data_IF_110225509091
#
_entry.id   IF_110225509091
#
_cell.length_a   1.000
_cell.length_b   1.000
_cell.length_c   1.000
_cell.angle_alpha   90.00
_cell.angle_beta   90.00
_cell.angle_gamma   90.00
#
_symmetry.space_group_name_H-M   'P 1'
#
loop_
_entity.id
_entity.type
_entity.pdbx_description
1 polymer ?
#
# COMPACT_ATOMS: atom_id res chain seq x y z
N UNK A 1 -45.59 -4.48 -37.07
CA UNK A 1 -44.12 -4.72 -37.41
C UNK A 1 -43.39 -4.05 -35.84
N UNK A 2 -43.61 -2.74 -35.56
CA UNK A 2 -42.76 -2.54 -34.70
C UNK A 2 -43.24 -2.62 -33.02
N UNK A 3 -44.39 -3.21 -33.01
CA UNK A 3 -44.75 -4.13 -31.45
C UNK A 3 -43.89 -4.89 -31.32
N UNK A 4 -43.78 -5.75 -32.45
CA UNK A 4 -43.16 -7.17 -31.96
C UNK A 4 -42.17 -7.05 -31.62
N UNK A 5 -40.68 -6.02 -32.37
CA UNK A 5 -39.58 -6.04 -32.60
C UNK A 5 -39.69 -5.61 -31.13
N UNK A 6 -40.30 -4.56 -30.39
CA UNK A 6 -39.84 -4.12 -28.98
C UNK A 6 -40.40 -5.34 -28.37
N UNK A 7 -41.28 -5.95 -27.74
CA UNK A 7 -41.17 -7.39 -27.64
C UNK A 7 -40.47 -8.46 -27.60
N UNK A 8 -39.92 -8.66 -28.48
CA UNK A 8 -38.82 -9.24 -28.60
C UNK A 8 -37.50 -8.79 -27.99
N UNK A 9 -37.11 -7.63 -28.12
CA UNK A 9 -36.32 -6.72 -27.71
C UNK A 9 -36.21 -6.79 -25.99
N UNK A 10 -37.25 -6.71 -25.56
CA UNK A 10 -37.50 -6.66 -24.14
C UNK A 10 -37.46 -7.83 -23.17
N UNK A 11 -37.46 -9.29 -23.87
CA UNK A 11 -37.72 -10.42 -24.02
C UNK A 11 -36.16 -10.79 -24.03
N UNK A 12 -35.86 -10.83 -24.76
CA UNK A 12 -33.67 -10.99 -24.63
C UNK A 12 -32.94 -10.02 -23.98
N UNK A 13 -33.68 -8.82 -23.25
CA UNK A 13 -33.01 -8.09 -22.32
C UNK A 13 -33.10 -8.92 -21.31
N UNK A 14 -34.48 -9.00 -20.85
CA UNK A 14 -34.94 -9.85 -19.43
C UNK A 14 -34.24 -11.35 -19.28
N UNK A 15 -33.91 -12.01 -20.68
CA UNK A 15 -32.70 -13.71 -21.06
C UNK A 15 -31.75 -13.32 -20.22
N UNK A 16 -31.00 -11.74 -20.89
CA UNK A 16 -29.66 -11.91 -20.42
C UNK A 16 -29.26 -11.19 -18.89
N UNK A 17 -30.50 -10.69 -18.45
CA UNK A 17 -30.56 -9.87 -17.02
C UNK A 17 -30.38 -11.24 -16.53
N UNK A 18 -31.30 -12.42 -16.40
CA UNK A 18 -31.43 -13.87 -15.39
C UNK A 18 -30.00 -14.75 -16.06
N UNK A 19 -29.47 -14.69 -16.96
CA UNK A 19 -28.12 -15.13 -17.65
C UNK A 19 -26.72 -14.13 -16.68
N UNK A 20 -26.85 -12.88 -16.41
CA UNK A 20 -25.85 -12.17 -15.68
C UNK A 20 -26.05 -12.52 -14.12
N UNK A 21 -27.16 -12.45 -13.60
CA UNK A 21 -27.61 -12.64 -12.14
C UNK A 21 -26.97 -13.72 -11.93
N UNK A 22 -27.73 -15.40 -12.40
CA UNK A 22 -27.39 -16.60 -12.53
C UNK A 22 -25.31 -17.15 -12.13
N UNK A 23 -24.70 -16.19 -13.41
CA UNK A 23 -23.35 -16.03 -13.40
C UNK A 23 -22.58 -14.95 -11.98
N UNK A 24 -23.52 -14.16 -11.54
CA UNK A 24 -22.88 -13.79 -10.27
C UNK A 24 -23.26 -14.35 -8.48
N UNK A 25 -24.17 -15.36 -9.19
CA UNK A 25 -24.86 -16.23 -7.83
C UNK A 25 -23.66 -17.69 -7.71
N UNK A 26 -23.08 -17.66 -9.16
CA UNK A 26 -22.35 -19.03 -9.44
C UNK A 26 -20.67 -18.88 -8.45
N UNK A 27 -20.44 -17.37 -9.19
CA UNK A 27 -18.95 -16.85 -8.80
C UNK A 27 -19.47 -16.60 -7.69
N UNK A 28 -20.14 -16.47 -6.39
CA UNK A 28 -20.37 -16.08 -5.28
C UNK A 28 -20.80 -17.60 -4.53
N UNK A 29 -21.00 -18.34 -5.11
CA UNK A 29 -20.73 -19.84 -4.46
C UNK A 29 -19.75 -20.53 -4.53
N UNK A 30 -18.82 -19.90 -5.85
CA UNK A 30 -17.36 -20.51 -6.25
C UNK A 30 -16.57 -19.87 -4.73
N UNK A 31 -16.94 -18.65 -4.67
CA UNK A 31 -15.93 -17.87 -3.47
C UNK A 31 -16.32 -18.28 -2.17
N UNK A 32 -17.48 -18.82 -1.56
CA UNK A 32 -17.63 -19.46 -0.46
C UNK A 32 -16.96 -20.87 -0.15
N UNK A 33 -17.26 -21.25 -1.12
CA UNK A 33 -16.41 -22.96 -1.46
C UNK A 33 -15.11 -22.85 -1.50
N UNK A 34 -14.72 -22.05 -1.91
CA UNK A 34 -12.88 -22.03 -1.91
C UNK A 34 -12.58 -21.43 -0.66
N UNK A 35 -13.21 -20.20 0.47
CA UNK A 35 -12.94 -20.53 1.60
C UNK A 35 -13.12 -21.55 2.66
N UNK A 36 -14.33 -21.99 2.08
CA UNK A 36 -14.72 -23.70 3.18
C UNK A 36 -13.50 -24.43 2.85
N UNK A 37 -13.53 -24.47 1.79
CA UNK A 37 -12.15 -25.33 1.16
C UNK A 37 -10.84 -25.83 2.43
N UNK A 38 -10.77 -24.11 2.14
CA UNK A 38 -9.44 -23.62 2.90
C UNK A 38 -9.59 -23.67 4.40
N UNK A 39 -10.65 -23.60 4.99
CA UNK A 39 -11.01 -24.05 6.66
C UNK A 39 -10.95 -25.11 6.62
N UNK A 40 -11.42 -26.08 5.75
CA UNK A 40 -11.65 -27.29 6.22
C UNK A 40 -10.27 -28.02 6.39
N UNK A 41 -9.10 -27.58 5.41
CA UNK A 41 -8.19 -28.08 4.56
C UNK A 41 -6.91 -27.62 6.16
N UNK A 42 -7.22 -26.14 6.63
CA UNK A 42 -6.58 -25.67 8.28
C UNK A 42 -6.95 -26.67 9.30
N UNK A 43 -8.03 -26.38 9.40
CA UNK A 43 -9.31 -27.59 10.58
C UNK A 43 -8.41 -28.89 10.47
N UNK A 44 -8.38 -29.54 9.38
CA UNK A 44 -7.78 -30.79 8.80
C UNK A 44 -6.04 -31.11 9.35
N UNK A 45 -5.24 -29.86 9.09
CA UNK A 45 -3.69 -30.23 9.56
C UNK A 45 -3.92 -29.50 10.93
N UNK A 46 -4.44 -29.17 11.16
CA UNK A 46 -4.40 -28.79 12.86
C UNK A 46 -4.85 -30.08 13.48
N UNK A 47 -6.17 -30.75 13.68
CA UNK A 47 -6.09 -32.00 13.80
C UNK A 47 -5.32 -32.90 13.75
N UNK A 48 -4.53 -32.89 12.20
CA UNK A 48 -3.48 -33.72 12.72
C UNK A 48 -2.44 -33.50 13.40
N UNK A 49 -1.85 -32.51 14.03
CA UNK A 49 -0.78 -31.66 14.29
C UNK A 49 -1.23 -32.01 15.98
N UNK A 50 -2.14 -31.98 16.36
CA UNK A 50 -2.90 -32.37 17.24
C UNK A 50 -2.53 -33.56 17.61
N UNK A 51 -2.77 -34.40 16.95
CA UNK A 51 -2.86 -35.76 16.71
C UNK A 51 -1.63 -36.15 17.08
N UNK A 52 -0.73 -35.65 16.13
CA UNK A 52 0.51 -36.30 16.33
C UNK A 52 1.36 -35.93 17.74
N UNK A 53 0.90 -34.91 18.12
CA UNK A 53 1.28 -34.35 19.80
C UNK A 53 0.95 -35.46 21.00
N UNK A 54 -0.29 -36.08 20.74
CA UNK A 54 -1.18 -36.61 21.54
C UNK A 54 -0.33 -37.69 21.34
N UNK A 55 -0.19 -38.42 20.20
CA UNK A 55 0.31 -39.52 20.34
C UNK A 55 2.00 -39.78 20.30
N UNK A 56 2.54 -38.92 19.74
CA UNK A 56 4.27 -39.35 19.99
C UNK A 56 4.62 -38.76 21.60
N UNK A 57 3.79 -38.06 22.56
CA UNK A 57 4.06 -38.28 24.07
C UNK A 57 3.49 -39.62 24.16
N UNK A 58 3.88 -40.44 24.78
CA UNK A 58 3.80 -41.99 25.06
C UNK A 58 3.03 -41.80 26.25
N UNK A 59 1.62 -41.43 26.88
CA UNK A 59 0.62 -41.32 27.25
C UNK A 59 0.83 -42.80 27.98
N UNK A 60 1.10 -43.77 27.70
CA UNK A 60 1.56 -45.17 28.38
C UNK A 60 2.51 -45.31 29.26
N UNK A 61 3.89 -44.83 28.54
CA UNK A 61 4.83 -44.83 29.24
C UNK A 61 5.24 -43.73 30.33
N UNK A 62 5.05 -42.86 30.48
CA UNK A 62 5.29 -41.30 31.23
C UNK A 62 4.81 -42.07 32.32
N UNK A 63 2.95 -42.14 32.08
CA UNK A 63 2.29 -42.47 33.71
C UNK A 63 2.93 -44.26 34.45
N UNK A 64 3.65 -45.21 34.02
CA UNK A 64 4.66 -45.72 34.80
C UNK A 64 5.89 -45.22 35.50
N UNK A 65 6.76 -44.52 34.39
CA UNK A 65 7.80 -43.67 34.75
C UNK A 65 7.55 -42.75 36.04
N UNK A 66 6.04 -41.99 35.90
CA UNK A 66 5.29 -40.71 36.87
C UNK A 66 5.34 -42.03 37.81
N UNK A 67 4.98 -43.17 37.71
CA UNK A 67 4.53 -43.37 39.46
C UNK A 67 5.91 -44.12 39.74
N UNK A 68 6.45 -44.76 38.94
CA UNK A 68 8.09 -45.28 39.71
C UNK A 68 8.87 -44.25 40.48
N UNK A 69 8.58 -42.82 39.71
CA UNK A 69 9.59 -41.66 40.25
C UNK A 69 8.76 -41.13 41.67
N UNK A 70 7.25 -40.81 41.56
CA UNK A 70 5.89 -40.82 42.43
C UNK A 70 6.71 -41.71 43.92
N UNK A 71 6.85 -43.30 43.86
CA UNK A 71 7.40 -44.44 44.63
C UNK A 71 8.92 -44.01 45.00
N UNK A 72 9.82 -43.62 44.30
CA UNK A 72 11.07 -43.34 44.50
C UNK A 72 10.90 -42.00 45.53
N UNK A 73 10.50 -40.94 45.54
CA UNK A 73 10.00 -39.78 46.13
C UNK A 73 9.21 -40.23 47.30
N UNK A 74 8.51 -40.79 47.71
CA UNK A 74 7.98 -41.36 49.09
C UNK A 74 8.56 -42.49 49.80
N UNK A 75 9.11 -42.73 48.83
CA UNK A 75 10.57 -44.25 49.62
C UNK A 75 11.90 -43.16 50.21
N UNK A 76 12.16 -41.83 49.80
CA UNK A 76 12.87 -41.24 50.35
C UNK A 76 12.88 -40.21 51.64
N UNK A 77 11.00 -39.66 51.41
CA UNK A 77 10.71 -39.05 51.96
C UNK A 77 10.55 -39.80 53.28
N UNK A 78 9.93 -40.92 53.62
CA UNK A 78 9.66 -41.99 54.08
C UNK A 78 11.37 -42.16 55.21
N UNK A 79 12.44 -42.61 54.50
CA UNK A 79 13.60 -42.29 54.80
C UNK A 79 14.15 -41.41 55.59
N UNK A 80 13.69 -40.39 54.85
CA UNK A 80 14.36 -38.36 55.37
C UNK A 80 13.45 -38.66 56.76
N UNK A 81 12.16 -38.72 56.70
CA UNK A 81 11.21 -38.83 58.48
C UNK A 81 11.38 -39.48 59.03
N UNK A 82 11.97 -40.99 58.82
CA UNK A 82 12.46 -41.72 60.10
C UNK A 82 13.82 -42.00 60.33
N UNK A 83 14.58 -41.00 59.57
CA UNK A 83 15.75 -41.13 59.82
C UNK A 83 16.74 -39.35 60.63
N UNK A 84 15.66 -38.68 61.23
CA UNK A 84 15.92 -37.86 62.02
C UNK A 84 15.24 -37.72 63.30
N UNK A 85 15.47 -38.69 64.12
CA UNK A 85 15.67 -38.37 65.58
C UNK A 85 16.72 -38.64 66.17
N UNK A 86 17.58 -37.36 66.35
CA UNK A 86 18.66 -37.74 67.75
C UNK A 86 19.91 -37.54 67.27
N UNK A 87 21.08 -36.51 66.80
CA UNK A 87 22.08 -36.34 66.27
C UNK A 87 22.43 -35.06 65.89
N UNK A 88 23.14 -34.71 66.78
CA UNK A 88 23.60 -33.30 66.71
C UNK A 88 24.50 -33.40 65.72
N UNK A 89 25.00 -32.48 64.39
CA UNK A 89 25.94 -33.06 63.51
C UNK A 89 26.29 -31.56 63.58
N UNK A 90 27.60 -31.56 63.97
CA UNK A 90 28.24 -29.90 63.89
C UNK A 90 28.52 -29.49 62.25
N UNK A 91 28.71 -28.40 62.25
CA UNK A 91 28.52 -26.87 61.68
C UNK A 91 30.11 -27.49 60.63
N UNK A 92 29.99 -28.10 59.08
CA UNK A 92 30.95 -28.68 58.21
C UNK A 92 30.66 -28.03 56.99
N UNK A 93 31.58 -27.00 56.16
CA UNK A 93 31.44 -26.70 55.40
C UNK A 93 30.78 -26.01 54.55
N UNK A 94 30.41 -24.08 54.54
CA UNK A 94 29.60 -23.71 53.65
C UNK A 94 30.82 -23.86 52.24
N UNK A 95 30.76 -24.62 51.14
CA UNK A 95 31.64 -24.79 50.19
C UNK A 95 30.70 -25.17 48.93
N UNK A 96 29.40 -25.47 49.29
CA UNK A 96 28.42 -25.82 47.87
C UNK A 96 27.94 -25.01 47.20
N UNK A 97 27.03 -23.71 47.42
CA UNK A 97 26.56 -23.04 47.16
C UNK A 97 26.63 -22.61 45.69
N UNK A 98 28.25 -22.54 45.61
CA UNK A 98 28.66 -21.72 44.77
C UNK A 98 28.14 -23.05 43.29
N UNK A 99 28.30 -24.23 43.49
CA UNK A 99 28.09 -25.07 42.15
C UNK A 99 26.32 -25.11 41.67
N UNK A 100 25.62 -24.57 42.17
CA UNK A 100 24.04 -24.51 42.51
C UNK A 100 24.18 -23.48 41.69
N UNK A 101 24.47 -22.51 42.25
CA UNK A 101 24.17 -20.98 41.41
C UNK A 101 24.92 -21.13 40.36
N UNK A 102 26.05 -21.45 39.75
CA UNK A 102 26.47 -21.69 38.22
C UNK A 102 25.39 -22.60 37.67
N UNK A 103 25.07 -23.47 38.39
CA UNK A 103 23.75 -24.28 37.30
C UNK A 103 22.68 -23.85 37.25
N UNK A 104 22.21 -22.86 38.22
CA UNK A 104 21.01 -21.95 37.87
C UNK A 104 21.12 -20.95 37.13
N UNK A 105 22.63 -20.29 36.93
CA UNK A 105 23.03 -19.53 36.04
C UNK A 105 22.72 -19.96 34.69
N UNK A 106 23.45 -20.90 34.68
CA UNK A 106 23.48 -21.66 33.24
C UNK A 106 22.36 -22.17 32.62
N UNK A 107 21.08 -22.82 33.88
CA UNK A 107 20.09 -23.31 33.31
C UNK A 107 18.63 -22.10 32.67
N UNK A 108 18.93 -20.64 33.47
CA UNK A 108 18.50 -19.59 32.83
C UNK A 108 19.21 -18.67 31.48
N UNK A 109 20.32 -18.91 31.23
CA UNK A 109 20.86 -18.97 29.88
C UNK A 109 20.37 -20.09 28.81
N UNK A 110 19.99 -21.12 29.24
CA UNK A 110 19.74 -22.45 27.97
C UNK A 110 17.96 -21.51 27.83
N UNK A 111 17.16 -20.97 28.91
CA UNK A 111 15.63 -20.88 28.78
C UNK A 111 15.84 -19.72 27.93
N UNK A 112 16.34 -18.76 28.11
CA UNK A 112 16.79 -17.19 27.47
C UNK A 112 16.78 -17.82 26.24
N UNK A 113 17.58 -18.31 25.51
CA UNK A 113 18.02 -18.68 23.81
C UNK A 113 16.68 -18.45 23.16
N UNK A 114 15.56 -19.59 23.38
CA UNK A 114 15.17 -20.28 22.47
C UNK A 114 14.19 -18.98 22.87
N UNK A 115 13.49 -18.22 24.15
CA UNK A 115 12.85 -16.85 23.82
C UNK A 115 13.35 -16.08 23.41
N UNK A 116 14.34 -15.62 23.54
CA UNK A 116 14.96 -14.49 22.24
C UNK A 116 14.99 -15.27 20.99
N UNK A 117 15.02 -16.10 20.58
CA UNK A 117 14.66 -16.47 19.31
C UNK A 117 13.07 -16.53 18.90
N UNK A 118 12.42 -17.15 19.48
CA UNK A 118 11.02 -17.35 19.19
C UNK A 118 10.41 -15.99 19.39
N UNK A 119 11.41 -14.40 19.96
CA UNK A 119 10.99 -13.25 19.88
C UNK A 119 11.01 -12.78 18.76
N UNK A 120 12.45 -13.06 18.08
CA UNK A 120 12.91 -12.71 16.71
C UNK A 120 11.98 -13.03 15.93
N UNK A 121 11.28 -14.40 16.00
CA UNK A 121 10.06 -14.87 15.13
C UNK A 121 9.10 -14.74 14.96
N UNK A 122 8.31 -14.27 16.20
CA UNK A 122 7.33 -13.45 16.34
C UNK A 122 7.40 -11.85 15.60
N UNK A 123 8.50 -11.29 15.79
CA UNK A 123 8.79 -9.91 15.04
C UNK A 123 8.86 -10.13 13.80
N UNK A 124 9.32 -11.17 12.91
CA UNK A 124 9.33 -10.96 11.44
C UNK A 124 8.02 -11.45 10.59
N UNK A 125 7.16 -12.37 11.70
CA UNK A 125 5.80 -13.34 11.42
C UNK A 125 4.62 -11.58 11.05
N UNK A 126 4.97 -11.01 12.58
CA UNK A 126 4.03 -9.37 12.42
C UNK A 126 5.00 -8.42 11.14
N UNK A 127 5.53 -8.20 11.17
CA UNK A 127 6.20 -7.51 9.56
C UNK A 127 5.99 -8.08 8.46
N UNK A 128 5.43 -9.11 8.39
CA UNK A 128 5.02 -10.10 6.87
C UNK A 128 3.36 -9.96 7.19
N UNK A 129 2.96 -10.06 8.01
CA UNK A 129 1.58 -9.94 8.81
C UNK A 129 1.11 -8.40 8.20
N UNK A 130 2.08 -7.40 8.31
CA UNK A 130 1.97 -5.70 7.87
C UNK A 130 1.87 -5.68 6.37
N UNK A 131 2.84 -6.50 5.54
CA UNK A 131 3.03 -6.59 3.91
C UNK A 131 1.85 -7.42 3.60
N UNK A 132 1.36 -8.23 4.13
CA UNK A 132 0.37 -8.69 3.39
C UNK A 132 -1.04 -7.92 3.41
N UNK A 133 -1.41 -7.52 4.56
CA UNK A 133 -2.37 -6.43 4.72
C UNK A 133 -2.00 -5.02 3.69
N UNK A 134 -0.94 -4.52 3.24
CA UNK A 134 -0.40 -3.61 2.82
C UNK A 134 -0.83 -3.81 1.27
N UNK A 135 -0.55 -5.18 0.85
CA UNK A 135 -0.69 -5.98 -0.50
C UNK A 135 -1.81 -5.98 -1.27
N UNK A 136 -3.05 -6.57 0.18
CA UNK A 136 -4.20 -6.95 0.11
C UNK A 136 -5.02 -5.62 -0.31
N UNK A 137 -4.71 -5.01 0.57
CA UNK A 137 -5.60 -3.17 0.34
C UNK A 137 -5.16 -2.45 -0.84
N UNK A 138 -3.78 -2.42 -1.61
CA UNK A 138 -3.25 -2.46 -3.26
C UNK A 138 -4.26 -3.12 -3.86
N UNK A 139 -4.29 -4.33 -3.89
CA UNK A 139 -5.40 -4.91 -4.56
C UNK A 139 -6.70 -4.52 -4.36
N UNK A 140 -7.05 -4.37 -3.54
CA UNK A 140 -8.64 -3.86 -3.82
C UNK A 140 -8.92 -2.76 -4.23
N UNK A 141 -7.55 -1.66 -4.20
CA UNK A 141 -7.38 -0.11 -4.68
C UNK A 141 -7.30 -0.32 -5.88
N UNK A 142 -6.95 -1.13 -6.55
CA UNK A 142 -6.60 -1.89 -7.87
C UNK A 142 -7.82 -2.41 -8.74
N UNK A 143 -8.57 -3.09 -7.80
CA UNK A 143 -9.57 -3.99 -8.34
C UNK A 143 -11.03 -2.94 -8.45
N UNK A 144 -10.92 -2.16 -7.58
CA UNK A 144 -11.54 -0.50 -7.55
C UNK A 144 -11.49 0.27 -8.62
N UNK A 145 -10.56 0.78 -9.02
CA UNK A 145 -10.05 1.28 -10.28
C UNK A 145 -10.31 0.89 -11.35
N UNK A 146 -9.80 -0.27 -11.72
CA UNK A 146 -10.35 -0.88 -12.77
C UNK A 146 -12.02 -1.30 -12.97
N UNK A 147 -12.83 -1.46 -11.90
CA UNK A 147 -13.96 -1.24 -12.03
C UNK A 147 -14.35 0.34 -12.81
N UNK A 148 -13.68 0.95 -11.95
CA UNK A 148 -14.09 2.42 -12.72
C UNK A 148 -13.64 2.48 -13.81
N UNK A 149 -13.01 2.26 -14.53
CA UNK A 149 -12.25 2.18 -15.78
C UNK A 149 -13.27 1.58 -16.56
N UNK A 150 -13.21 0.70 -16.46
CA UNK A 150 -14.26 -0.37 -17.07
C UNK A 150 -16.19 0.51 -17.33
N UNK A 151 -16.15 0.98 -16.10
CA UNK A 151 -17.91 1.85 -16.04
C UNK A 151 -17.50 2.98 -16.97
N UNK A 152 -16.41 3.84 -17.16
CA UNK A 152 -16.02 4.95 -17.75
C UNK A 152 -15.90 4.28 -19.37
N UNK A 153 -15.44 3.53 -19.74
CA UNK A 153 -14.93 3.03 -20.99
C UNK A 153 -16.49 3.20 -21.25
N UNK A 154 -17.27 2.48 -20.52
CA UNK A 154 -18.80 1.52 -21.14
C UNK A 154 -19.53 2.81 -21.39
N UNK A 155 -19.46 4.19 -21.07
CA UNK A 155 -20.24 5.58 -21.30
C UNK A 155 -19.53 5.89 -22.12
N UNK A 156 -18.47 6.02 -22.29
CA UNK A 156 -17.93 6.32 -23.89
C UNK A 156 -17.94 5.80 -25.26
N UNK A 157 -18.30 4.63 -25.09
CA UNK A 157 -18.74 3.36 -26.25
C UNK A 157 -20.33 3.98 -26.31
N UNK A 158 -21.05 4.19 -25.24
CA UNK A 158 -22.54 4.84 -25.33
C UNK A 158 -22.20 6.21 -26.21
N UNK A 159 -21.76 7.30 -25.96
CA UNK A 159 -21.72 7.88 -26.31
C UNK A 159 -20.92 8.42 -27.92
N UNK A 160 -20.22 7.63 -28.36
CA UNK A 160 -20.07 7.62 -29.50
C UNK A 160 -20.73 7.00 -30.34
N UNK A 161 -21.46 5.71 -29.97
CA UNK A 161 -22.58 5.29 -30.93
C UNK A 161 -23.91 6.34 -30.60
N UNK A 162 -24.18 7.60 -30.00
CA UNK A 162 -25.16 8.30 -29.99
C UNK A 162 -24.83 9.12 -31.28
N UNK A 163 -23.20 9.63 -30.60
CA UNK A 163 -22.65 10.88 -32.32
C UNK A 163 -22.95 10.02 -33.40
N UNK A 164 -22.73 8.62 -33.56
CA UNK A 164 -22.91 8.39 -34.50
C UNK A 164 -23.98 7.79 -35.08
N UNK A 165 -25.27 7.34 -34.56
CA UNK A 165 -26.56 8.16 -35.37
C UNK A 165 -26.87 9.12 -35.60
N UNK A 166 -26.44 10.28 -34.66
CA UNK A 166 -26.50 11.92 -35.05
C UNK A 166 -26.56 11.99 -35.99
N UNK A 167 -25.13 11.89 -36.22
CA UNK A 167 -24.17 11.90 -37.55
C UNK A 167 -25.05 11.15 -38.89
N UNK A 168 -25.32 10.06 -38.71
CA UNK A 168 -26.24 9.61 -39.66
C UNK A 168 -27.55 10.00 -39.88
N UNK A 169 -28.12 10.06 -39.14
CA UNK A 169 -29.84 11.12 -39.28
C UNK A 169 -29.28 12.54 -39.57
N UNK A 170 -28.28 13.40 -39.61
CA UNK A 170 -27.76 14.24 -40.05
C UNK A 170 -27.81 13.88 -41.96
N UNK A 171 -27.02 13.57 -41.91
CA UNK A 171 -26.59 12.76 -43.26
C UNK A 171 -27.86 12.40 -44.12
N UNK A 172 -28.68 11.85 -43.45
CA UNK A 172 -29.91 11.48 -43.75
C UNK A 172 -30.80 12.77 -44.39
N UNK A 173 -30.65 13.77 -43.69
CA UNK A 173 -31.87 14.81 -43.54
C UNK A 173 -30.86 16.25 -44.78
N UNK A 174 -29.52 16.02 -44.96
CA UNK A 174 -29.03 16.65 -45.96
C UNK A 174 -28.96 15.97 -47.17
N UNK A 175 -29.18 14.83 -47.85
CA UNK A 175 -30.02 14.50 -48.50
C UNK A 175 -30.62 14.47 -48.74
N UNK A 176 -32.04 14.87 -47.98
CA UNK A 176 -33.35 15.32 -48.59
C UNK A 176 -33.63 16.86 -49.03
N UNK A 177 -32.36 17.59 -48.53
CA UNK A 177 -32.67 18.81 -48.84
C UNK A 177 -32.34 19.27 -49.80
N UNK A 178 -31.66 18.42 -50.72
CA UNK A 178 -31.43 18.99 -51.83
C UNK A 178 -32.24 19.74 -52.96
N UNK A 179 -33.67 19.66 -52.68
CA UNK A 179 -34.54 20.22 -53.73
C UNK A 179 -34.83 21.58 -53.30
N UNK A 180 -34.86 21.70 -52.39
CA UNK A 180 -35.53 23.13 -52.26
C UNK A 180 -34.37 24.46 -52.97
N UNK A 181 -34.93 25.10 -53.78
CA UNK A 181 -34.16 26.40 -54.62
C UNK A 181 -32.99 26.95 -54.15
N UNK A 182 -31.83 26.32 -54.53
CA UNK A 182 -31.05 27.61 -54.30
C UNK A 182 -31.12 28.70 -54.67
N UNK A 183 -31.41 29.70 -53.67
CA UNK A 183 -31.25 31.26 -53.81
C UNK A 183 -29.99 30.98 -53.97
N UNK A 184 -29.72 32.47 -55.28
CA UNK A 184 -28.84 32.77 -55.38
C UNK A 184 -27.36 33.74 -55.00
N UNK A 185 -27.76 33.60 -53.85
CA UNK A 185 -27.30 34.74 -52.74
C UNK A 185 -25.62 34.01 -52.25
N UNK A 186 -25.03 33.19 -52.06
CA UNK A 186 -24.08 32.60 -51.43
C UNK A 186 -22.48 32.76 -52.71
N UNK A 187 -22.96 32.77 -53.84
CA UNK A 187 -21.97 32.71 -54.96
C UNK A 187 -21.31 34.27 -54.84
N UNK A 188 -22.16 35.34 -53.99
CA UNK A 188 -21.77 36.27 -54.07
C UNK A 188 -20.46 36.97 -52.82
N UNK A 189 -20.51 36.23 -51.68
CA UNK A 189 -19.72 36.24 -50.78
C UNK A 189 -18.43 35.68 -50.47
N UNK A 190 -18.15 34.90 -51.66
CA UNK A 190 -16.70 34.21 -52.06
C UNK A 190 -15.28 34.95 -52.78
N UNK A 191 -16.13 36.41 -53.22
CA UNK A 191 -15.20 37.07 -53.85
C UNK A 191 -14.59 38.10 -53.03
N UNK A 192 -14.97 38.29 -51.94
CA UNK A 192 -14.45 39.61 -50.91
C UNK A 192 -13.20 39.04 -50.15
N UNK A 193 -12.96 38.11 -49.82
CA UNK A 193 -11.50 37.76 -49.16
C UNK A 193 -10.22 37.38 -49.60
N UNK A 194 -9.89 37.84 -51.45
CA UNK A 194 -8.74 37.80 -51.74
C UNK A 194 -8.21 38.93 -51.57
N UNK A 195 -8.63 40.13 -51.28
CA UNK A 195 -7.31 41.01 -50.54
C UNK A 195 -7.25 41.25 -49.05
N UNK A 196 -6.42 40.71 -48.06
CA UNK A 196 -6.21 41.14 -46.61
C UNK A 196 -4.99 40.59 -46.04
N UNK A 197 -3.55 41.06 -46.38
CA UNK A 197 -2.84 41.09 -45.34
C UNK A 197 -2.83 39.40 -44.77
N UNK A 198 -1.69 38.54 -45.23
CA UNK A 198 0.16 39.10 -44.71
C UNK A 198 0.12 39.07 -43.07
N UNK A 199 0.91 38.23 -42.93
CA UNK A 199 1.77 38.16 -41.49
C UNK A 199 1.16 37.62 -40.44
N UNK A 200 1.43 36.95 -39.35
CA UNK A 200 2.99 36.54 -39.10
C UNK A 200 3.74 35.25 -39.06
N UNK A 201 4.86 35.07 -39.40
CA UNK A 201 5.57 33.89 -39.44
C UNK A 201 6.10 34.10 -37.45
N UNK A 202 6.15 32.91 -37.07
CA UNK A 202 6.47 33.11 -35.44
C UNK A 202 7.64 32.00 -36.01
N UNK A 203 9.28 32.23 -35.96
CA UNK A 203 9.99 31.59 -36.07
C UNK A 203 10.43 30.81 -35.31
N UNK A 204 10.72 29.30 -35.59
CA UNK A 204 11.35 28.12 -35.09
C UNK A 204 13.28 28.55 -34.69
N UNK A 205 13.62 29.03 -33.16
CA UNK A 205 14.85 28.93 -32.46
C UNK A 205 14.86 27.81 -31.81
N UNK A 206 16.13 27.18 -32.10
CA UNK A 206 16.89 25.74 -32.07
C UNK A 206 17.59 26.36 -30.53
N UNK A 207 17.62 26.28 -29.71
CA UNK A 207 19.06 25.99 -28.28
C UNK A 207 18.06 24.33 -27.95
N UNK A 208 18.86 23.22 -27.99
CA UNK A 208 18.72 22.27 -27.17
C UNK A 208 19.71 22.39 -25.71
N UNK A 209 19.32 22.45 -24.76
CA UNK A 209 19.88 22.30 -23.46
C UNK A 209 18.97 21.66 -22.80
N UNK A 210 18.92 20.63 -22.06
CA UNK A 210 17.18 19.96 -21.09
C UNK A 210 16.26 19.87 -21.55
N UNK A 211 15.83 19.11 -22.45
CA UNK A 211 14.19 19.02 -22.31
C UNK A 211 13.75 18.61 -21.00
N UNK A 212 13.26 19.47 -20.02
CA UNK A 212 12.72 19.61 -19.20
C UNK A 212 11.16 19.94 -19.66
N UNK A 213 10.37 18.94 -19.73
CA UNK A 213 9.23 18.57 -20.02
C UNK A 213 8.02 19.89 -19.69
N UNK A 214 7.40 21.13 -20.31
CA UNK A 214 7.02 22.15 -19.66
C UNK A 214 5.80 21.45 -19.37
N UNK A 215 5.26 20.56 -19.60
CA UNK A 215 3.93 19.91 -19.13
C UNK A 215 4.50 19.83 -17.78
N UNK A 216 5.53 19.33 -17.16
CA UNK A 216 5.17 18.88 -15.85
C UNK A 216 5.32 19.92 -14.95
N UNK A 217 5.31 21.05 -14.91
CA UNK A 217 5.00 22.09 -14.54
C UNK A 217 3.50 22.73 -14.14
N UNK A 218 2.79 21.90 -15.44
CA UNK A 218 0.85 22.46 -15.11
C UNK A 218 0.85 21.38 -13.89
N UNK A 219 1.22 20.09 -14.60
CA UNK A 219 0.87 18.88 -13.46
C UNK A 219 1.31 19.01 -12.14
N UNK A 220 2.35 19.67 -11.95
CA UNK A 220 3.02 20.42 -10.65
C UNK A 220 2.23 20.89 -9.85
N UNK A 221 1.28 22.15 -10.81
CA UNK A 221 0.85 23.44 -10.34
C UNK A 221 -0.67 22.84 -9.58
N UNK A 222 -1.15 21.87 -10.38
CA UNK A 222 -2.78 21.58 -10.64
C UNK A 222 -2.27 20.35 -8.99
N UNK A 223 -1.36 19.52 -8.79
CA UNK A 223 -1.16 19.06 -7.80
C UNK A 223 -1.37 19.51 -6.31
N UNK A 224 -0.76 20.67 -6.59
CA UNK A 224 -0.05 21.92 -5.34
C UNK A 224 -1.61 22.48 -5.13
N UNK A 225 -2.37 22.68 -6.01
CA UNK A 225 -3.79 23.17 -5.61
C UNK A 225 -4.24 22.44 -4.89
N UNK A 226 -4.39 20.76 -5.73
CA UNK A 226 -5.37 19.68 -5.04
C UNK A 226 -5.02 19.44 -3.34
N UNK A 227 -3.44 19.33 -2.88
CA UNK A 227 -3.20 18.86 -2.06
C UNK A 227 -3.86 20.14 -1.03
N UNK A 228 -3.39 21.52 -1.05
CA UNK A 228 -3.78 22.31 -0.53
C UNK A 228 -5.63 22.46 -0.22
N UNK A 229 -6.23 22.00 -1.23
CA UNK A 229 -7.97 22.02 -0.96
C UNK A 229 -7.97 20.83 0.24
N UNK A 230 -7.20 19.70 -0.26
CA UNK A 230 -7.17 18.49 1.29
C UNK A 230 -6.81 18.79 2.37
N UNK A 231 -5.99 19.99 2.35
CA UNK A 231 -5.59 20.33 3.53
C UNK A 231 -6.27 21.52 4.55
N UNK A 232 -7.26 22.58 3.66
CA UNK A 232 -7.52 23.82 3.66
C UNK A 232 -9.03 23.36 5.22
N UNK A 233 -9.74 22.33 4.74
CA UNK A 233 -10.38 21.78 5.62
C UNK A 233 -10.40 20.88 6.88
N UNK A 234 -9.42 20.22 7.56
CA UNK A 234 -8.93 19.41 8.07
C UNK A 234 -8.84 20.32 9.63
N UNK A 235 -8.89 19.79 10.52
CA UNK A 235 -8.90 20.47 12.17
C UNK A 235 -7.44 19.92 12.30
N UNK A 236 -7.15 20.81 13.31
CA UNK A 236 -5.95 20.78 13.58
C UNK A 236 -4.82 19.42 14.38
N UNK A 237 -5.86 18.40 14.90
CA UNK A 237 -5.40 17.17 15.31
C UNK A 237 -4.92 16.42 13.85
N UNK A 238 -5.80 16.35 13.14
CA UNK A 238 -5.77 15.26 11.86
C UNK A 238 -4.48 16.41 10.79
N UNK A 239 -4.23 17.90 10.96
CA UNK A 239 -3.02 18.03 10.36
C UNK A 239 -1.51 17.14 11.52
N UNK A 240 -1.98 17.49 12.47
CA UNK A 240 -0.55 16.90 13.51
C UNK A 240 -0.46 15.54 12.67
N UNK A 241 -1.26 14.78 12.82
CA UNK A 241 -2.04 13.25 12.53
C UNK A 241 -0.99 12.97 11.08
N UNK A 242 -0.84 13.60 10.67
CA UNK A 242 -0.46 14.03 9.02
C UNK A 242 0.90 14.46 8.73
N UNK A 243 1.26 15.39 9.85
CA UNK A 243 2.60 15.77 10.25
C UNK A 243 3.37 14.47 10.72
N UNK A 244 2.99 13.77 11.66
CA UNK A 244 4.07 12.64 12.01
C UNK A 244 4.04 11.58 11.28
N UNK A 245 2.98 11.80 10.30
CA UNK A 245 3.01 10.64 9.42
C UNK A 245 4.46 10.49 8.19
N UNK A 246 4.23 11.92 7.93
CA UNK A 246 5.38 12.56 6.43
C UNK A 246 6.44 13.26 6.80
N UNK A 247 6.38 12.95 8.58
CA UNK A 247 7.89 13.52 8.79
C UNK A 247 8.22 15.25 9.23
N UNK A 248 7.21 15.37 9.14
CA UNK A 248 7.33 17.19 8.89
C UNK A 248 6.74 17.52 10.82
N UNK A 249 7.91 18.69 10.56
CA UNK A 249 7.52 18.90 11.53
C UNK A 249 6.57 20.15 12.10
N UNK A 250 5.61 20.10 13.15
CA UNK A 250 4.54 20.87 13.71
C UNK A 250 4.87 22.26 13.80
N UNK A 251 4.71 23.17 13.36
CA UNK A 251 4.86 24.52 13.70
C UNK A 251 3.77 25.40 13.96
N UNK A 252 3.68 26.64 12.81
CA UNK A 252 2.27 27.13 12.55
C UNK A 252 1.56 26.71 11.71
N UNK A 253 0.04 26.23 11.66
CA UNK A 253 -0.43 25.61 10.71
C UNK A 253 -0.54 25.87 9.31
N UNK A 254 -0.18 26.80 8.90
CA UNK A 254 0.15 27.68 7.61
C UNK A 254 1.09 27.10 6.80
N UNK A 255 2.48 27.15 7.92
CA UNK A 255 4.20 27.04 7.42
C UNK A 255 4.01 25.03 7.42
N UNK A 256 2.91 24.66 8.60
CA UNK A 256 3.15 23.09 8.39
C UNK A 256 2.34 22.50 6.94
N UNK A 257 1.11 23.15 6.37
CA UNK A 257 0.63 22.78 5.26
C UNK A 257 1.70 23.08 4.38
N UNK A 258 2.27 24.13 4.02
CA UNK A 258 3.18 24.25 2.70
C UNK A 258 4.20 23.37 3.29
N UNK A 259 4.70 22.60 4.17
CA UNK A 259 5.78 21.75 4.39
C UNK A 259 5.20 20.83 3.82
N UNK A 260 4.19 19.89 4.45
CA UNK A 260 3.08 18.86 4.01
C UNK A 260 3.08 18.91 2.06
N UNK A 261 2.88 20.19 1.90
CA UNK A 261 2.57 20.15 0.16
C UNK A 261 3.88 19.82 -0.33
N UNK A 262 4.59 20.51 0.09
CA UNK A 262 6.06 20.77 -0.75
C UNK A 262 6.58 19.08 -0.23
N UNK A 263 6.87 18.48 0.62
CA UNK A 263 7.31 16.92 0.74
C UNK A 263 6.16 16.20 -0.53
N UNK A 264 5.09 16.39 -0.20
CA UNK A 264 4.31 15.20 -1.25
C UNK A 264 4.74 15.95 -2.59
N UNK A 265 4.95 17.10 -3.11
CA UNK A 265 4.81 17.48 -4.47
C UNK A 265 6.48 17.16 -4.66
N UNK A 266 7.34 16.65 -3.68
CA UNK A 266 9.27 16.42 -3.84
C UNK A 266 9.01 14.43 -4.26
N UNK A 267 7.98 13.75 -3.30
CA UNK A 267 7.81 12.49 -3.37
C UNK A 267 7.05 11.98 -5.13
N UNK A 268 6.24 13.22 -5.71
CA UNK A 268 5.20 12.54 -6.57
C UNK A 268 6.72 13.05 -8.11
N UNK A 269 6.60 13.86 -8.19
CA UNK A 269 8.02 14.82 -8.91
C UNK A 269 9.28 14.92 -8.93
N UNK A 270 9.95 13.80 -7.67
CA UNK A 270 11.50 14.55 -7.17
C UNK A 270 11.71 15.50 -6.50
N UNK A 271 12.76 15.28 -6.51
CA UNK A 271 13.63 16.97 -5.60
C UNK A 271 13.71 17.56 -6.93
N UNK A 272 13.24 18.85 -7.04
CA UNK A 272 13.71 19.75 -8.27
C UNK A 272 15.31 19.96 -7.66
N UNK A 273 16.12 19.18 -9.02
CA UNK A 273 17.38 19.79 -8.97
C UNK A 273 17.65 21.18 -7.97
N UNK A 274 18.52 21.26 -7.13
CA UNK A 274 18.19 22.82 -7.16
C UNK A 274 19.27 23.40 -8.02
N UNK A 275 18.50 24.31 -9.06
CA UNK A 275 19.08 24.72 -10.36
C UNK A 275 20.44 26.21 -9.67
N UNK A 276 21.43 24.91 -8.94
CA UNK A 276 22.43 26.45 -8.83
C UNK A 276 22.41 27.33 -9.72
N UNK A 277 22.19 28.05 -9.59
CA UNK A 277 22.31 29.77 -10.12
C UNK A 277 23.86 29.94 -10.04
N UNK A 278 24.78 28.72 -10.97
CA UNK A 278 25.93 29.73 -11.25
C UNK A 278 25.97 30.70 -11.60
N UNK A 279 25.95 31.84 -11.16
CA UNK A 279 26.20 33.07 -11.49
C UNK A 279 27.35 33.05 -12.15
N UNK A 280 27.31 33.32 -13.31
CA UNK A 280 28.58 33.87 -14.44
C UNK A 280 28.78 34.66 -14.70
N UNK A 281 29.67 34.45 -13.32
CA UNK A 281 30.36 36.30 -12.39
C UNK A 281 31.99 35.47 -12.74
N UNK A 282 32.07 35.13 -13.59
CA UNK A 282 33.86 34.55 -14.24
C UNK A 282 34.52 36.32 -14.10
N UNK A 283 34.83 36.87 -13.34
CA UNK A 283 36.14 38.00 -13.74
C UNK A 283 36.52 38.44 -12.03
N UNK A 284 37.63 37.75 -11.75
CA UNK A 284 38.86 37.81 -10.68
C UNK A 284 38.50 37.13 -9.89
N UNK A 285 39.70 35.92 -9.72
CA UNK A 285 40.64 35.52 -9.05
C UNK A 285 41.33 37.09 -7.85
N UNK A 286 41.29 37.21 -6.81
CA UNK A 286 42.83 36.63 -6.88
C UNK A 286 43.13 36.52 -5.15
N UNK A 287 43.45 35.31 -4.90
CA UNK A 287 44.47 35.02 -3.92
C UNK A 287 44.06 34.66 -2.12
N UNK A 288 44.39 33.63 -2.21
CA UNK A 288 45.10 32.76 -1.43
C UNK A 288 45.26 33.89 0.12
N UNK A 289 44.86 33.23 1.22
CA UNK A 289 45.26 33.23 2.58
C UNK A 289 45.00 31.65 3.08
N UNK A 290 46.25 30.92 3.20
CA UNK A 290 46.33 30.07 4.41
C UNK A 290 45.75 31.25 5.84
N UNK A 291 45.09 30.09 6.69
CA UNK A 291 45.34 30.14 7.67
C UNK A 291 44.12 28.93 8.48
N UNK A 292 44.38 28.21 9.38
CA UNK A 292 45.75 28.04 10.24
C UNK A 292 44.62 26.57 10.73
N UNK A 293 46.24 25.59 10.98
CA UNK A 293 45.71 24.89 12.25
C UNK A 293 45.49 24.54 13.26
N UNK A 294 44.50 24.34 14.10
CA UNK A 294 43.56 24.21 15.10
C UNK A 294 43.00 22.98 15.50
N UNK A 295 43.46 21.85 15.38
CA UNK A 295 44.11 21.14 17.04
C UNK A 295 42.92 21.11 17.95
N UNK A 296 42.70 19.27 18.31
CA UNK A 296 42.65 18.66 19.45
C UNK A 296 41.39 19.09 20.39
N UNK A 297 41.04 18.00 20.81
CA UNK A 297 40.42 17.46 22.05
C UNK A 297 39.56 16.25 22.00
N UNK A 298 39.33 15.10 22.32
CA UNK A 298 39.76 14.28 23.84
C UNK A 298 38.40 13.82 24.10
N UNK A 299 38.48 12.17 24.03
CA UNK A 299 37.80 11.50 25.09
C UNK A 299 37.33 11.61 26.52
N UNK A 300 36.09 11.68 27.18
CA UNK A 300 35.60 11.11 28.00
C UNK A 300 34.47 10.45 27.66
#
# INVERSE_FOLDING_TARGET
MAKVLAKQQEEEKKKRALEEEESRSKEKKDREEFQKQLNDAWNAKFEAMCGSLRSGRGAGANEEEINKLKKQVESLQIRNTQGNSLGASTSKAAGGDDAFLARMMQEQEIIKQPMETAMKACQRMESLEEEIRTLKKAEEEAVMEAEIWKKEALKSGNKQQENAKLKEELSKRDAGRKETPRSSFPDRLDDVDKEGKAIHKSSKGKKKVGEIDSNTNVDREVFIREAAKELRGKKKDAITEICLKEGAKYTTLGETIAEIIAKRVERAFGKRPAIQELSDDVAGDPLHEDKEDGRDSATS
#
